data_IF_946273068018
#
_entry.id   IF_946273068018
#
_cell.length_a   1.000
_cell.length_b   1.000
_cell.length_c   1.000
_cell.angle_alpha   90.00
_cell.angle_beta   90.00
_cell.angle_gamma   90.00
#
_symmetry.space_group_name_H-M   'P 1'
#
loop_
_entity.id
_entity.type
_entity.pdbx_description
1 polymer ?
#
# COMPACT_ATOMS: atom_id res chain seq x y z
N UNK A 1 -21.48 20.31 7.24
CA UNK A 1 -19.87 20.43 7.18
C UNK A 1 -19.38 19.34 6.75
N UNK A 2 -18.91 18.79 6.50
CA UNK A 2 -18.04 17.59 5.51
C UNK A 2 -16.65 17.81 6.64
N UNK A 3 -16.88 17.90 7.75
CA UNK A 3 -15.53 17.52 8.62
C UNK A 3 -14.06 16.89 7.76
N UNK A 4 -14.25 15.59 7.69
CA UNK A 4 -13.63 15.16 6.79
C UNK A 4 -12.87 15.61 5.33
N UNK A 5 -13.73 16.60 4.95
CA UNK A 5 -13.37 16.81 3.36
C UNK A 5 -12.29 18.25 4.08
N UNK A 6 -13.24 18.91 4.81
CA UNK A 6 -12.30 19.68 5.66
C UNK A 6 -11.04 19.49 5.89
N UNK A 7 -10.93 19.04 6.63
CA UNK A 7 -9.67 18.17 7.22
C UNK A 7 -8.41 18.09 5.97
N UNK A 8 -9.24 17.03 4.94
CA UNK A 8 -8.37 16.59 4.20
C UNK A 8 -7.78 17.80 3.07
N UNK A 9 -8.72 18.55 3.07
CA UNK A 9 -8.22 19.99 1.77
C UNK A 9 -7.03 20.62 2.59
N UNK A 10 -7.11 21.05 4.41
CA UNK A 10 -7.02 21.79 4.83
C UNK A 10 -5.44 21.63 5.49
N UNK A 11 -5.50 20.08 5.56
CA UNK A 11 -4.29 19.51 6.15
C UNK A 11 -3.82 18.49 5.05
N UNK A 12 -3.13 18.66 3.84
CA UNK A 12 -3.15 17.35 2.75
C UNK A 12 -2.01 16.47 3.05
N UNK A 13 -0.86 16.88 3.83
CA UNK A 13 -0.03 15.93 4.91
C UNK A 13 0.03 15.30 5.75
N UNK A 14 -0.73 15.96 6.73
CA UNK A 14 -1.48 15.46 7.80
C UNK A 14 -2.40 14.60 8.20
N UNK A 15 -3.02 14.98 7.41
CA UNK A 15 -4.43 13.56 6.92
C UNK A 15 -3.82 12.99 6.18
N UNK A 16 -3.16 12.77 5.39
CA UNK A 16 -2.37 11.27 4.85
C UNK A 16 -2.08 10.80 5.92
N UNK A 17 -0.73 11.34 6.98
CA UNK A 17 0.33 10.63 7.81
C UNK A 17 -1.19 10.01 8.99
N UNK A 18 -1.83 10.29 9.40
CA UNK A 18 -2.71 10.19 10.43
C UNK A 18 -3.62 9.31 9.92
N UNK A 19 -4.21 9.00 8.62
CA UNK A 19 -4.89 7.82 7.88
C UNK A 19 -4.17 6.27 7.89
N UNK A 20 -2.32 7.11 6.81
CA UNK A 20 -1.80 5.62 6.81
C UNK A 20 -1.25 5.06 8.11
N UNK A 21 -0.82 6.40 9.55
CA UNK A 21 -0.37 5.67 10.62
C UNK A 21 -1.72 4.28 11.35
N UNK A 22 -2.69 5.08 11.47
CA UNK A 22 -4.06 4.21 11.76
C UNK A 22 -3.70 3.34 11.27
N UNK A 23 -4.50 2.96 10.00
CA UNK A 23 -5.33 1.84 8.82
C UNK A 23 -4.01 0.94 9.01
N UNK A 24 -2.88 1.37 8.76
CA UNK A 24 -1.82 0.95 8.40
C UNK A 24 -0.80 0.00 9.89
N UNK A 25 -0.88 0.45 10.59
CA UNK A 25 -0.82 -0.33 12.43
C UNK A 25 -1.73 -1.38 12.54
N UNK A 26 -3.31 -0.89 12.44
CA UNK A 26 -4.47 -1.68 12.29
C UNK A 26 -3.99 -2.97 11.44
N UNK A 27 -3.68 -2.27 9.71
CA UNK A 27 -3.66 -3.86 9.18
C UNK A 27 -2.55 -5.09 9.53
N UNK A 28 -1.31 -4.32 10.21
CA UNK A 28 -0.17 -4.93 10.83
C UNK A 28 -0.53 -5.66 12.13
N UNK A 29 -1.74 -4.91 13.02
CA UNK A 29 -1.68 -5.94 14.28
C UNK A 29 -3.13 -7.01 13.31
N UNK A 30 -3.93 -6.89 12.84
CA UNK A 30 -4.84 -7.82 12.39
C UNK A 30 -3.95 -8.62 12.01
N UNK A 31 -3.20 -8.92 10.95
CA UNK A 31 -2.30 -9.25 9.98
C UNK A 31 -1.41 -10.23 11.08
N UNK A 32 -0.99 -10.39 12.34
CA UNK A 32 -0.25 -10.72 12.59
C UNK A 32 -1.30 -11.84 14.11
N UNK A 33 -2.05 -11.48 14.28
CA UNK A 33 -3.24 -12.02 14.68
C UNK A 33 -3.69 -13.48 14.06
N UNK A 34 -4.35 -12.85 12.44
CA UNK A 34 -4.57 -13.87 11.39
C UNK A 34 -3.33 -15.00 10.67
N UNK A 35 -2.12 -14.54 10.95
CA UNK A 35 -1.18 -15.17 10.38
C UNK A 35 -0.50 -16.60 11.96
N UNK A 36 -1.35 -16.21 12.88
CA UNK A 36 -0.68 -16.87 14.18
C UNK A 36 0.09 -16.63 14.90
N UNK A 37 1.26 -15.02 13.89
CA UNK A 37 2.50 -14.93 14.73
C UNK A 37 2.79 -13.90 16.21
N UNK A 38 3.12 -13.74 16.76
CA UNK A 38 3.46 -13.15 17.93
C UNK A 38 2.55 -11.76 17.84
N UNK A 39 2.30 -11.25 19.05
CA UNK A 39 1.29 -10.18 19.55
C UNK A 39 2.73 -8.86 19.01
N UNK A 40 2.48 -7.85 18.40
CA UNK A 40 2.79 -6.60 18.24
C UNK A 40 2.47 -5.93 19.50
N UNK A 41 3.89 -5.50 20.25
CA UNK A 41 3.66 -5.10 21.49
C UNK A 41 4.86 -3.94 21.84
N UNK A 42 4.75 -2.68 22.49
CA UNK A 42 5.38 -1.68 22.82
C UNK A 42 5.80 -0.64 21.87
N UNK A 43 7.52 -1.28 22.32
CA UNK A 43 8.16 -0.41 20.92
C UNK A 43 7.79 -0.71 19.51
N UNK A 44 7.86 -2.67 19.40
CA UNK A 44 7.65 -2.95 17.95
C UNK A 44 6.06 -2.23 17.26
N UNK A 45 5.29 -1.83 18.09
CA UNK A 45 3.87 -1.22 17.51
C UNK A 45 4.14 0.51 17.23
N UNK A 46 4.73 0.78 18.05
CA UNK A 46 5.31 2.25 17.67
C UNK A 46 6.26 2.68 16.24
N UNK A 47 7.17 2.08 16.70
CA UNK A 47 7.79 1.81 15.03
C UNK A 47 7.31 1.91 13.84
N UNK A 48 5.90 0.78 13.79
CA UNK A 48 4.90 0.35 12.89
C UNK A 48 4.53 1.58 12.28
N UNK A 49 3.87 2.26 13.38
CA UNK A 49 3.19 3.30 13.16
C UNK A 49 3.66 4.37 12.56
N UNK A 50 4.90 4.76 13.04
CA UNK A 50 6.49 5.27 12.54
C UNK A 50 6.35 5.44 11.50
N UNK A 51 6.93 3.95 11.04
CA UNK A 51 6.96 4.01 9.44
C UNK A 51 5.69 4.48 8.61
N UNK A 52 4.37 3.87 8.81
CA UNK A 52 3.23 3.97 8.32
C UNK A 52 3.32 5.41 8.21
N UNK A 53 3.49 6.65 9.07
CA UNK A 53 3.58 7.90 9.01
C UNK A 53 4.23 8.41 7.95
N UNK A 54 5.52 7.84 8.08
CA UNK A 54 6.44 8.46 7.28
C UNK A 54 6.57 8.11 5.68
N UNK A 55 5.92 6.94 5.93
CA UNK A 55 5.82 6.35 3.83
C UNK A 55 4.35 7.46 3.36
N UNK A 56 3.71 7.81 4.18
CA UNK A 56 2.16 8.51 3.85
C UNK A 56 2.96 9.74 2.96
N UNK A 57 3.82 10.29 3.48
CA UNK A 57 4.55 11.56 2.70
C UNK A 57 4.89 11.77 1.46
N UNK A 58 5.73 10.49 0.76
CA UNK A 58 6.16 10.52 -0.49
C UNK A 58 5.23 9.69 -1.16
N UNK A 59 3.99 9.17 -0.37
CA UNK A 59 2.98 8.68 -0.72
C UNK A 59 2.04 9.73 -1.86
N UNK A 60 1.48 10.68 -0.65
CA UNK A 60 0.46 11.72 -0.89
C UNK A 60 1.50 12.67 -1.84
N UNK A 61 2.77 12.59 -2.15
CA UNK A 61 3.68 13.53 -2.96
C UNK A 61 3.28 12.72 -4.65
N UNK A 62 3.91 11.45 -4.73
CA UNK A 62 3.07 10.73 -6.04
C UNK A 62 2.08 10.58 -6.27
N UNK A 63 0.77 10.78 -5.91
CA UNK A 63 -0.44 11.01 -5.84
C UNK A 63 -0.93 12.15 -6.65
N UNK A 64 0.06 13.32 -6.50
CA UNK A 64 -0.39 14.60 -7.13
C UNK A 64 0.65 14.49 -8.34
N UNK A 65 2.06 14.28 -8.13
CA UNK A 65 2.90 13.98 -8.79
C UNK A 65 3.13 13.16 -10.36
N UNK A 66 2.58 11.89 -10.26
CA UNK A 66 1.83 11.02 -11.55
C UNK A 66 0.60 11.64 -11.95
N UNK A 67 -0.47 12.30 -11.13
CA UNK A 67 -1.39 13.22 -12.14
C UNK A 67 -0.47 14.28 -13.19
N UNK A 68 0.36 14.98 -12.94
CA UNK A 68 1.13 15.60 -13.85
C UNK A 68 2.05 14.99 -14.76
N UNK A 69 2.64 14.20 -14.28
CA UNK A 69 3.12 12.86 -15.18
C UNK A 69 2.25 12.23 -16.45
N UNK A 70 1.20 11.99 -16.08
CA UNK A 70 0.39 11.52 -16.88
C UNK A 70 -0.03 12.64 -18.05
N UNK A 71 -0.43 13.65 -17.59
CA UNK A 71 -0.93 14.79 -17.94
C UNK A 71 0.61 15.47 -19.36
N UNK A 72 1.71 15.38 -18.90
CA UNK A 72 2.65 15.68 -19.70
C UNK A 72 3.04 14.59 -20.84
N UNK A 73 2.49 13.65 -20.59
CA UNK A 73 2.66 12.41 -21.59
C UNK A 73 1.70 12.70 -22.94
N UNK A 74 0.67 12.86 -22.18
CA UNK A 74 -0.20 13.32 -23.13
C UNK A 74 0.12 14.79 -23.68
N UNK A 75 0.28 15.38 -23.10
CA UNK A 75 0.44 16.54 -24.04
C UNK A 75 1.82 16.58 -25.02
N UNK A 76 2.94 15.70 -24.44
CA UNK A 76 3.75 15.09 -25.46
C UNK A 76 3.41 14.56 -26.76
N UNK A 77 2.03 13.72 -26.91
CA UNK A 77 1.69 13.10 -27.85
C UNK A 77 2.18 11.33 -27.05
N UNK A 78 2.15 10.85 -26.15
CA UNK A 78 2.56 10.03 -25.94
C UNK A 78 1.75 9.03 -25.30
N UNK A 79 0.44 9.22 -25.21
CA UNK A 79 -0.52 8.81 -24.15
C UNK A 79 -1.79 9.66 -25.49
N UNK A 80 -3.03 8.85 -25.47
CA UNK A 80 -3.39 9.38 -26.54
C UNK A 80 -4.80 10.85 -25.45
N UNK A 81 -5.12 11.44 -25.91
CA UNK A 81 -5.87 12.43 -25.53
C UNK A 81 -7.36 11.65 -24.59
N UNK A 82 -7.56 10.80 -24.96
CA UNK A 82 -8.77 9.65 -24.08
C UNK A 82 -8.46 9.66 -23.08
N UNK A 83 -6.80 9.59 -22.51
CA UNK A 83 -6.48 9.58 -21.02
C UNK A 83 -6.48 10.51 -20.73
N UNK A 84 -6.75 11.63 -20.74
CA UNK A 84 -7.23 12.77 -20.36
C UNK A 84 -8.07 13.02 -18.88
N UNK A 85 -8.83 12.19 -18.98
CA UNK A 85 -10.07 11.85 -18.10
C UNK A 85 -10.70 10.45 -18.10
N UNK A 86 -11.83 10.44 -17.05
CA UNK A 86 -12.39 9.11 -16.77
C UNK A 86 -11.38 7.90 -16.41
N UNK A 87 -12.10 6.84 -16.65
CA UNK A 87 -11.31 5.67 -16.24
C UNK A 87 -9.92 5.16 -16.78
N UNK A 88 -9.87 5.60 -18.21
CA UNK A 88 -8.47 5.39 -19.12
C UNK A 88 -7.48 6.53 -18.11
N UNK A 89 -7.48 7.50 -17.84
CA UNK A 89 -6.75 8.81 -17.47
C UNK A 89 -6.29 7.99 -15.65
N UNK A 90 -7.64 7.41 -15.05
CA UNK A 90 -7.30 6.71 -13.48
C UNK A 90 -6.38 5.23 -13.95
N UNK A 91 -6.62 4.61 -15.01
CA UNK A 91 -5.74 3.54 -15.14
C UNK A 91 -4.64 3.50 -15.48
N UNK A 92 -4.03 5.16 -16.00
CA UNK A 92 -2.65 5.18 -17.05
C UNK A 92 -1.95 5.75 -15.46
N UNK A 93 -2.89 6.55 -14.95
CA UNK A 93 -1.92 7.42 -13.54
C UNK A 93 -1.29 5.77 -12.39
N UNK A 94 -2.51 4.90 -12.39
CA UNK A 94 -2.15 3.61 -11.62
C UNK A 94 -0.88 2.88 -12.38
N UNK A 95 -0.88 2.53 -13.81
CA UNK A 95 0.03 1.53 -14.16
C UNK A 95 1.56 2.61 -14.24
N UNK A 96 1.65 4.20 -14.54
CA UNK A 96 2.68 4.65 -14.38
C UNK A 96 3.31 4.78 -12.93
N UNK A 97 2.48 4.89 -12.10
CA UNK A 97 2.70 5.37 -10.31
C UNK A 97 2.72 3.70 -10.12
N UNK A 98 2.49 2.31 -10.19
CA UNK A 98 2.89 1.39 -10.06
C UNK A 98 4.04 0.61 -10.20
N UNK A 99 4.31 1.08 -11.62
CA UNK A 99 5.92 0.67 -12.59
C UNK A 99 6.67 1.75 -11.87
N UNK A 100 7.16 2.51 -11.49
CA UNK A 100 8.06 3.63 -11.44
C UNK A 100 7.92 3.98 -9.97
N UNK A 101 6.92 4.34 -9.15
CA UNK A 101 6.66 4.65 -8.00
C UNK A 101 6.88 3.17 -6.63
N UNK A 102 6.01 2.55 -7.24
CA UNK A 102 5.83 1.44 -6.80
C UNK A 102 7.00 0.28 -6.33
N UNK A 103 8.12 0.16 -7.32
CA UNK A 103 9.38 -0.51 -6.21
C UNK A 103 10.27 0.34 -5.25
N UNK A 104 10.61 1.61 -5.94
CA UNK A 104 10.43 2.46 -4.89
C UNK A 104 10.26 2.38 -3.07
N UNK A 105 8.79 2.37 -2.94
CA UNK A 105 8.01 2.17 -1.95
C UNK A 105 7.83 0.97 -1.37
N UNK A 106 7.61 0.03 -2.19
CA UNK A 106 8.35 -1.55 -1.70
C UNK A 106 10.13 -1.66 -0.66
N UNK A 107 10.90 -1.06 -1.67
CA UNK A 107 12.26 -1.24 -0.91
C UNK A 107 12.17 -0.14 0.22
N UNK A 108 12.12 0.82 0.03
CA UNK A 108 12.06 1.73 0.99
C UNK A 108 10.59 1.55 2.55
N UNK A 109 10.07 0.77 2.02
CA UNK A 109 8.91 0.15 3.53
C UNK A 109 10.03 -0.64 3.93
N UNK A 110 10.67 -1.70 3.14
CA UNK A 110 11.10 -2.75 3.56
C UNK A 110 12.95 -2.71 4.43
N UNK A 111 13.36 -1.36 3.78
CA UNK A 111 14.41 -1.06 4.37
C UNK A 111 14.38 -0.21 5.97
N UNK A 112 13.29 0.31 5.68
CA UNK A 112 12.81 1.22 7.38
C UNK A 112 12.53 -0.10 7.99
N UNK A 113 11.86 -0.86 7.63
CA UNK A 113 11.48 -2.33 8.57
C UNK A 113 12.84 -3.07 8.71
N UNK A 114 13.62 -3.07 8.65
CA UNK A 114 14.90 -3.51 8.82
C UNK A 114 15.68 -2.67 9.66
N UNK A 115 15.71 -1.42 9.47
CA UNK A 115 16.32 0.04 10.16
C UNK A 115 15.73 -0.55 11.35
N UNK A 116 14.16 -0.30 11.56
CA UNK A 116 13.83 -0.54 13.19
C UNK A 116 13.42 -1.46 14.08
N UNK A 117 13.46 -2.65 13.11
CA UNK A 117 13.92 -4.21 13.90
C UNK A 117 15.50 -4.63 14.03
N UNK A 118 16.37 -4.10 13.21
CA UNK A 118 17.78 -4.02 13.14
C UNK A 118 17.91 -5.57 12.44
N UNK A 119 17.21 -6.11 11.82
CA UNK A 119 17.57 -7.48 11.21
C UNK A 119 17.41 -7.09 9.36
N UNK A 120 18.36 -7.70 8.79
CA UNK A 120 18.14 -7.82 7.38
C UNK A 120 17.33 -8.86 7.02
N UNK A 121 15.70 -8.45 6.66
CA UNK A 121 15.08 -9.17 6.12
C UNK A 121 14.66 -8.68 4.39
N UNK A 122 15.44 -9.10 3.18
CA UNK A 122 14.84 -8.85 2.02
C UNK A 122 14.47 -10.34 1.18
N UNK A 123 13.93 -11.31 1.92
CA UNK A 123 13.35 -12.37 1.67
C UNK A 123 11.82 -12.14 0.73
N UNK A 124 11.27 -12.80 0.06
CA UNK A 124 10.34 -12.69 -0.90
C UNK A 124 9.86 -11.28 -1.21
N UNK A 125 11.13 -10.45 -1.99
CA UNK A 125 10.79 -9.18 -2.65
C UNK A 125 10.41 -9.54 -3.96
N UNK A 126 10.59 -10.49 -4.74
CA UNK A 126 10.29 -10.21 -6.15
C UNK A 126 8.45 -10.49 -5.62
N UNK A 127 8.30 -11.37 -4.58
CA UNK A 127 6.67 -11.52 -4.20
C UNK A 127 5.90 -9.99 -4.06
N UNK A 128 6.61 -9.03 -3.32
CA UNK A 128 6.26 -7.62 -3.09
C UNK A 128 6.00 -6.57 -4.28
N UNK A 129 7.06 -7.35 -4.97
CA UNK A 129 7.04 -5.92 -6.28
C UNK A 129 5.90 -6.96 -7.44
N UNK A 130 5.91 -8.28 -7.36
CA UNK A 130 4.67 -8.85 -8.41
C UNK A 130 3.26 -8.52 -7.74
N UNK A 131 3.39 -8.12 -6.12
CA UNK A 131 2.01 -7.62 -5.96
C UNK A 131 1.56 -6.05 -6.27
N UNK A 132 2.33 -5.04 -7.29
CA UNK A 132 2.18 -4.21 -7.68
C UNK A 132 1.37 -4.38 -8.80
N UNK A 133 1.59 -5.50 -9.81
CA UNK A 133 0.98 -5.87 -10.76
C UNK A 133 -0.90 -6.25 -10.71
N UNK A 134 -0.49 -6.75 -9.77
CA UNK A 134 -1.91 -8.08 -9.55
C UNK A 134 -2.92 -7.42 -8.65
N UNK A 135 -2.05 -6.82 -7.34
CA UNK A 135 -2.87 -5.88 -6.65
C UNK A 135 -2.90 -4.47 -6.79
N UNK A 136 -1.56 -3.64 -6.85
CA UNK A 136 -1.90 -2.70 -6.40
C UNK A 136 -2.35 -1.45 -7.94
N UNK A 137 -2.01 -2.00 -8.87
CA UNK A 137 -2.25 -1.15 -10.35
C UNK A 137 -3.92 -1.40 -10.55
N UNK A 138 -4.73 -2.83 -10.04
CA UNK A 138 -6.52 -2.94 -10.22
C UNK A 138 -7.05 -1.56 -8.70
N UNK A 139 -6.01 -1.49 -7.58
CA UNK A 139 -7.01 -0.87 -6.71
C UNK A 139 -6.56 0.67 -7.14
N UNK A 140 -5.24 1.07 -7.23
CA UNK A 140 -4.84 2.25 -7.50
C UNK A 140 -5.75 2.97 -8.66
N UNK A 141 -5.95 2.19 -9.79
CA UNK A 141 -7.15 2.37 -10.86
C UNK A 141 -8.43 3.07 -10.23
N UNK A 142 -8.56 2.04 -9.31
CA UNK A 142 -9.82 2.54 -8.58
C UNK A 142 -9.90 3.76 -7.46
N UNK A 143 -9.25 3.69 -6.94
CA UNK A 143 -8.72 5.01 -6.30
C UNK A 143 -8.72 6.02 -7.52
N UNK A 144 -8.07 6.00 -8.17
CA UNK A 144 -7.81 7.44 -9.10
C UNK A 144 -9.65 7.90 -9.87
N UNK A 145 -10.11 7.03 -9.62
CA UNK A 145 -11.42 7.17 -10.42
C UNK A 145 -11.90 8.05 -9.55
N UNK A 146 -11.94 7.96 -7.81
CA UNK A 146 -12.40 8.79 -7.05
C UNK A 146 -12.26 10.29 -6.89
N UNK A 147 -12.73 11.03 -6.50
CA UNK A 147 -12.70 12.58 -6.05
C UNK A 147 -11.29 12.38 -5.04
N UNK A 148 -10.58 13.78 -5.55
CA UNK A 148 -9.45 13.61 -4.79
C UNK A 148 -9.30 13.67 -3.42
N UNK A 149 -10.37 14.09 -2.55
CA UNK A 149 -9.85 14.18 -1.25
C UNK A 149 -10.49 12.78 -1.06
N UNK A 150 -10.77 11.76 -1.49
CA UNK A 150 -10.60 10.24 -0.90
C UNK A 150 -9.74 9.23 -1.12
N UNK A 151 -9.02 9.73 -2.10
CA UNK A 151 -8.03 8.65 -2.64
C UNK A 151 -7.03 8.19 -1.62
N UNK A 152 -6.33 8.93 -0.72
CA UNK A 152 -5.39 8.92 0.28
C UNK A 152 -6.30 7.68 1.45
N UNK A 153 -7.59 8.31 1.42
CA UNK A 153 -7.87 7.35 2.37
C UNK A 153 -8.75 5.91 2.00
N UNK A 154 -8.61 6.07 0.60
CA UNK A 154 -8.88 4.73 -0.30
C UNK A 154 -7.59 4.10 0.12
N UNK A 155 -6.59 4.63 -0.41
CA UNK A 155 -5.00 4.16 -0.60
C UNK A 155 -5.04 3.01 0.85
N UNK A 156 -4.92 4.05 1.90
CA UNK A 156 -5.03 3.57 3.35
C UNK A 156 -5.62 1.95 3.56
N UNK A 157 -6.78 2.08 2.84
CA UNK A 157 -7.42 1.00 3.20
C UNK A 157 -7.31 -0.03 2.39
N UNK A 158 -6.65 0.27 0.89
CA UNK A 158 -6.10 -0.98 0.29
C UNK A 158 -4.87 -1.54 0.94
N UNK A 159 -4.27 -0.56 2.41
CA UNK A 159 -2.61 -1.42 2.64
C UNK A 159 -3.41 -2.38 3.66
N UNK A 160 -4.44 -1.65 4.39
CA UNK A 160 -5.02 -2.69 5.53
C UNK A 160 -5.74 -4.05 4.95
N UNK A 161 -6.05 -4.06 3.77
CA UNK A 161 -6.93 -5.11 2.77
C UNK A 161 -5.73 -5.82 2.24
N UNK A 162 -4.67 -5.73 1.30
CA UNK A 162 -3.64 -6.28 1.10
C UNK A 162 -3.18 -7.10 2.60
N UNK A 163 -2.76 -6.43 3.62
CA UNK A 163 -2.63 -7.13 4.82
C UNK A 163 -3.26 -8.11 5.38
N UNK A 164 -4.50 -8.46 5.13
CA UNK A 164 -5.36 -9.40 5.65
C UNK A 164 -5.70 -10.37 4.28
N UNK A 165 -5.30 -10.22 3.05
CA UNK A 165 -5.13 -10.78 2.27
C UNK A 165 -3.71 -11.72 2.39
N UNK A 166 -2.93 -11.34 2.27
CA UNK A 166 -1.72 -12.00 2.35
C UNK A 166 -1.33 -12.95 3.63
N UNK A 167 -2.28 -12.32 5.08
CA UNK A 167 -1.95 -13.12 6.72
C UNK A 167 -2.99 -13.91 6.28
N UNK A 168 -3.84 -14.47 5.28
CA UNK A 168 -4.91 -15.52 5.26
C UNK A 168 -3.96 -16.47 4.20
N UNK A 169 -3.56 -16.30 3.63
CA UNK A 169 -3.10 -17.20 2.52
C UNK A 169 -1.83 -17.84 3.29
N UNK A 170 -0.96 -16.67 4.04
CA UNK A 170 -0.10 -17.43 4.49
C UNK A 170 -0.67 -18.69 6.11
N UNK A 171 -1.49 -18.28 6.50
CA UNK A 171 -2.67 -19.48 7.83
C UNK A 171 -2.88 -20.07 7.21
N UNK A 172 -3.31 -20.05 5.98
CA UNK A 172 -3.88 -21.54 4.79
C UNK A 172 -2.76 -22.51 4.26
N UNK A 173 -1.68 -22.24 4.36
CA UNK A 173 -0.06 -23.04 3.57
C UNK A 173 0.34 -23.33 5.03
N UNK A 174 0.67 -22.89 6.22
CA UNK A 174 0.84 -23.26 7.14
C UNK A 174 0.03 -24.77 7.48
N UNK A 175 -1.05 -24.91 7.66
CA UNK A 175 -2.16 -25.40 7.78
C UNK A 175 -2.09 -26.46 6.59
N UNK A 176 -2.33 -26.60 5.40
CA UNK A 176 -1.68 -27.55 4.38
C UNK A 176 -0.55 -28.34 4.44
N UNK A 177 0.31 -27.12 5.11
CA UNK A 177 1.71 -28.08 5.56
C UNK A 177 1.90 -29.38 6.35
N UNK A 178 1.00 -29.04 7.40
CA UNK A 178 1.14 -29.67 9.26
C UNK A 178 0.50 -30.79 8.53
N UNK A 179 -0.83 -30.52 7.78
CA UNK A 179 -1.60 -31.82 7.22
C UNK A 179 -0.72 -33.06 6.36
N UNK A 180 0.24 -32.47 5.42
CA UNK A 180 1.28 -33.22 4.57
C UNK A 180 1.69 -33.65 5.41
N UNK A 181 2.82 -33.38 6.69
CA UNK A 181 3.61 -34.13 7.23
C UNK A 181 2.94 -34.92 7.93
N UNK A 182 1.31 -35.42 8.51
CA UNK A 182 1.20 -36.03 9.26
C UNK A 182 0.87 -37.33 8.30
N UNK A 183 0.76 -36.93 7.31
CA UNK A 183 0.25 -37.92 6.15
C UNK A 183 1.41 -38.97 6.03
N UNK A 184 2.60 -38.22 5.50
CA UNK A 184 3.77 -38.43 5.44
C UNK A 184 4.39 -39.76 6.35
N UNK A 185 3.49 -39.64 7.58
CA UNK A 185 4.35 -40.01 9.11
C UNK A 185 3.48 -41.41 9.19
N UNK A 186 2.62 -41.80 8.94
CA UNK A 186 1.76 -43.73 8.53
C UNK A 186 1.95 -43.79 7.55
#
# INVERSE_FOLDING_TARGET
MNFYLDFVKGYPFLSAIIQFAILGTIGEVVATRISGRGKLRGMELLSKTFIWAFLAIPIKIAFIGFEGFVAALILHGLLPESAASGFLNALSRSVSMNLQFGPFLVILHRALDNLFTGKSNWANLDKSLYSLLWFWIPAHALTFSLPREYQIGMAALWSFSLGLILSYFAKSRKEKGSEKDVRSSI
#
